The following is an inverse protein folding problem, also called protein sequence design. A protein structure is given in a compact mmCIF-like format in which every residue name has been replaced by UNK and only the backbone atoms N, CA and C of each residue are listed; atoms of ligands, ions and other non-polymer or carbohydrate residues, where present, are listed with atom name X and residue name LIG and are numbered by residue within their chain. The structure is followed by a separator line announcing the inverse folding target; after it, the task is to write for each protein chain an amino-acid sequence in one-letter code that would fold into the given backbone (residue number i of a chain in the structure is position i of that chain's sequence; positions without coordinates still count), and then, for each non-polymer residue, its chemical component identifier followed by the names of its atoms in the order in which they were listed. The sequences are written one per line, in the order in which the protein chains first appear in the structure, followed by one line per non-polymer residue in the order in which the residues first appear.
data_IF_025386748068
#
_entry.id   IF_025386748068
#
_cell.length_a   1.000
_cell.length_b   1.000
_cell.length_c   1.000
_cell.angle_alpha   90.00
_cell.angle_beta   90.00
_cell.angle_gamma   90.00
#
_symmetry.space_group_name_H-M   'P 1'
#
loop_
_entity.id
_entity.type
_entity.pdbx_description
1 polymer ?
#
# COMPACT_ATOMS: atom_id res chain seq x y z
N UNK A 1 -0.39 -14.60 3.00
CA UNK A 1 0.16 -13.13 2.10
C UNK A 1 0.10 -13.58 0.82
N UNK A 2 0.96 -14.09 0.13
CA UNK A 2 1.28 -13.96 -1.56
C UNK A 2 -0.13 -14.37 -2.01
N UNK A 3 -1.13 -15.24 -1.64
CA UNK A 3 -2.48 -15.22 -2.61
C UNK A 3 -3.25 -14.51 -2.23
N UNK A 4 -3.04 -13.54 -0.80
CA UNK A 4 -4.46 -12.43 -0.72
C UNK A 4 -3.77 -11.92 -1.95
N UNK A 5 -2.32 -11.48 -1.78
CA UNK A 5 -1.83 -10.19 -3.02
C UNK A 5 -2.31 -10.96 -4.60
N UNK A 6 -2.35 -12.02 -5.21
CA UNK A 6 -2.61 -12.58 -5.93
C UNK A 6 -3.98 -12.10 -6.39
N UNK A 7 -4.98 -12.64 -5.18
CA UNK A 7 -6.30 -12.20 -5.56
C UNK A 7 -6.78 -10.52 -5.45
N UNK A 8 -5.99 -9.93 -4.79
CA UNK A 8 -6.27 -8.27 -4.71
C UNK A 8 -5.93 -7.58 -6.30
N UNK A 9 -4.71 -8.44 -7.15
CA UNK A 9 -4.04 -7.83 -8.15
C UNK A 9 -5.19 -8.40 -9.35
N UNK A 10 -5.95 -9.79 -9.11
CA UNK A 10 -6.64 -10.79 -9.94
C UNK A 10 -7.96 -9.37 -10.05
N UNK A 11 -8.39 -9.08 -8.54
CA UNK A 11 -9.55 -8.20 -8.54
C UNK A 11 -9.73 -7.07 -9.17
N UNK A 12 -8.42 -6.31 -9.54
CA UNK A 12 -8.48 -4.86 -10.17
C UNK A 12 -8.63 -5.98 -11.45
N UNK A 13 -8.06 -6.76 -11.90
CA UNK A 13 -7.65 -6.72 -13.71
C UNK A 13 -9.39 -7.65 -13.86
N UNK A 14 -9.78 -8.11 -13.22
CA UNK A 14 -11.43 -7.68 -13.58
C UNK A 14 -12.09 -6.70 -13.50
N UNK A 15 -11.67 -5.79 -12.58
CA UNK A 15 -12.51 -4.24 -12.58
C UNK A 15 -12.05 -3.86 -13.75
N UNK A 16 -11.15 -3.84 -14.64
CA UNK A 16 -10.21 -3.54 -15.71
C UNK A 16 -11.19 -4.01 -16.96
N UNK A 17 -11.25 -5.23 -16.64
CA UNK A 17 -12.12 -6.21 -18.19
C UNK A 17 -13.42 -5.31 -17.92
N UNK A 18 -13.80 -5.36 -17.11
CA UNK A 18 -15.43 -4.76 -17.05
C UNK A 18 -15.11 -3.86 -17.43
N UNK A 19 -14.04 -2.70 -17.12
CA UNK A 19 -14.72 -1.17 -18.07
C UNK A 19 -14.20 -1.31 -19.29
N UNK A 20 -13.34 -2.06 -19.66
CA UNK A 20 -13.22 -2.10 -21.27
C UNK A 20 -14.47 -2.90 -21.59
N UNK A 21 -15.44 -3.89 -21.20
CA UNK A 21 -16.02 -4.94 -21.98
C UNK A 21 -17.29 -4.16 -22.01
N UNK A 22 -17.77 -4.07 -20.25
CA UNK A 22 -19.01 -4.05 -20.21
C UNK A 22 -20.01 -2.99 -19.48
N UNK A 23 -18.77 -2.09 -19.57
CA UNK A 23 -18.82 -0.27 -18.99
C UNK A 23 -20.18 0.37 -19.72
N UNK A 24 -21.05 0.48 -19.44
CA UNK A 24 -22.20 1.67 -20.47
C UNK A 24 -21.90 3.01 -20.20
N UNK A 25 -21.42 3.73 -20.66
CA UNK A 25 -21.79 5.23 -19.82
C UNK A 25 -22.79 5.58 -20.04
N UNK A 26 -23.83 4.92 -20.80
CA UNK A 26 -25.15 5.72 -21.02
C UNK A 26 -26.55 5.08 -19.77
N UNK A 27 -25.69 4.15 -19.48
CA UNK A 27 -26.47 3.33 -18.47
C UNK A 27 -26.21 3.98 -16.24
N UNK A 28 -24.75 4.86 -16.73
CA UNK A 28 -24.61 4.65 -15.64
C UNK A 28 -24.03 6.63 -15.48
N UNK A 29 -24.93 7.46 -16.20
CA UNK A 29 -24.73 8.67 -16.11
C UNK A 29 -24.85 9.54 -14.43
N UNK A 30 -23.73 10.53 -13.91
CA UNK A 30 -23.73 10.74 -13.06
C UNK A 30 -23.69 9.87 -11.72
N UNK A 31 -23.95 8.43 -11.78
CA UNK A 31 -23.62 7.98 -10.94
C UNK A 31 -22.30 8.11 -9.60
N UNK A 32 -21.59 7.00 -9.07
CA UNK A 32 -20.60 7.68 -8.28
C UNK A 32 -19.67 7.07 -9.53
N UNK A 33 -19.74 6.09 -10.06
CA UNK A 33 -18.67 5.82 -11.08
C UNK A 33 -18.24 6.57 -12.19
N UNK A 34 -19.33 7.23 -12.52
CA UNK A 34 -18.87 8.65 -13.77
C UNK A 34 -18.95 9.51 -13.21
N UNK A 35 -18.76 10.15 -11.91
CA UNK A 35 -18.53 10.94 -11.20
C UNK A 35 -16.69 10.62 -10.80
N UNK A 36 -16.13 9.46 -10.25
CA UNK A 36 -14.67 8.90 -9.88
C UNK A 36 -14.01 9.01 -11.79
N UNK A 37 -14.62 8.96 -12.47
CA UNK A 37 -14.47 9.07 -14.19
C UNK A 37 -13.95 10.35 -14.63
N UNK A 38 -14.44 11.58 -14.00
CA UNK A 38 -14.84 12.19 -14.54
C UNK A 38 -13.13 13.20 -13.92
N UNK A 39 -13.49 12.64 -12.70
CA UNK A 39 -11.85 13.78 -11.70
C UNK A 39 -10.58 12.20 -11.75
N UNK A 40 -10.52 11.10 -12.92
CA UNK A 40 -9.71 10.07 -12.69
C UNK A 40 -7.81 10.50 -12.89
N UNK A 41 -7.94 11.90 -13.26
CA UNK A 41 -6.45 12.90 -13.40
C UNK A 41 -6.21 13.55 -11.75
N UNK A 42 -7.19 14.25 -11.30
CA UNK A 42 -6.86 14.48 -10.14
C UNK A 42 -6.40 13.01 -8.80
N UNK A 43 -6.92 12.16 -8.56
CA UNK A 43 -6.77 10.92 -8.33
C UNK A 43 -5.41 10.41 -8.24
N UNK A 44 -4.97 10.60 -9.65
CA UNK A 44 -3.92 9.73 -10.31
C UNK A 44 -2.76 10.25 -9.53
N UNK A 45 -2.89 12.15 -10.05
CA UNK A 45 -1.86 12.82 -9.33
C UNK A 45 -1.40 12.96 -7.93
N UNK A 46 -2.51 13.16 -7.37
CA UNK A 46 -2.35 13.12 -5.69
C UNK A 46 -2.03 11.42 -5.69
N UNK A 47 -2.62 10.55 -5.64
CA UNK A 47 -1.90 9.22 -5.31
C UNK A 47 -0.54 8.93 -5.86
N UNK A 48 0.28 9.68 -7.12
CA UNK A 48 1.57 9.77 -7.33
C UNK A 48 2.58 10.63 -6.60
N UNK A 49 1.91 11.33 -6.50
CA UNK A 49 2.18 12.71 -5.03
C UNK A 49 2.40 11.71 -3.83
N UNK A 50 1.12 11.54 -3.33
CA UNK A 50 1.60 10.43 -1.99
C UNK A 50 2.92 9.24 -2.33
N UNK A 51 2.97 8.46 -3.09
CA UNK A 51 3.84 7.50 -3.54
C UNK A 51 5.26 8.15 -3.42
N UNK A 52 5.70 9.33 -4.09
CA UNK A 52 6.65 10.07 -4.06
C UNK A 52 6.67 10.20 -2.84
N UNK A 53 5.61 10.60 -1.95
CA UNK A 53 6.51 11.45 -0.63
C UNK A 53 6.73 10.06 0.29
N UNK A 54 5.69 9.06 0.25
CA UNK A 54 6.50 7.63 0.90
C UNK A 54 7.65 7.52 0.49
N UNK A 55 8.14 7.31 -0.66
CA UNK A 55 9.61 6.93 -1.08
C UNK A 55 10.92 7.58 -0.06
N UNK A 56 10.53 9.10 -0.65
CA UNK A 56 11.67 9.98 0.15
C UNK A 56 11.76 10.06 1.57
N UNK A 57 10.27 9.80 2.15
CA UNK A 57 10.40 10.17 3.20
C UNK A 57 10.58 8.51 4.51
N UNK A 58 10.55 7.61 3.86
CA UNK A 58 10.55 6.28 4.14
C UNK A 58 12.09 5.62 3.44
N UNK A 59 12.12 5.14 2.20
CA UNK A 59 13.25 4.95 1.72
C UNK A 59 14.47 5.53 2.02
N UNK A 60 13.96 6.93 2.13
CA UNK A 60 15.14 7.71 1.75
C UNK A 60 15.91 7.87 3.10
N UNK A 61 15.03 7.24 4.09
CA UNK A 61 15.75 7.39 5.78
C UNK A 61 16.62 5.98 5.86
N UNK A 62 16.45 4.62 5.10
CA UNK A 62 17.04 4.09 5.17
C UNK A 62 19.04 4.10 4.72
N UNK A 63 18.50 4.66 3.81
CA UNK A 63 19.61 5.78 2.80
C UNK A 63 20.08 6.39 3.64
N UNK A 64 19.73 7.52 4.05
CA UNK A 64 20.35 8.62 5.20
C UNK A 64 21.06 7.75 6.37
N UNK A 65 20.15 6.54 6.79
CA UNK A 65 21.10 5.63 8.27
C UNK A 65 21.86 5.08 7.37
N UNK A 66 22.08 4.34 6.66
CA UNK A 66 23.20 4.09 5.66
C UNK A 66 24.53 4.86 5.50
N UNK A 67 24.29 6.17 5.30
CA UNK A 67 25.47 7.11 4.35
C UNK A 67 25.81 7.71 6.13
N UNK A 68 25.02 7.95 7.33
CA UNK A 68 25.25 8.26 8.27
C UNK A 68 26.24 7.22 9.35
N UNK A 69 25.89 6.23 9.33
CA UNK A 69 26.53 5.09 9.66
C UNK A 69 28.22 4.62 8.86
N UNK A 70 28.15 4.83 7.72
CA UNK A 70 29.19 4.92 6.77
C UNK A 70 30.32 5.71 6.80
N UNK A 71 29.93 7.26 7.19
CA UNK A 71 30.29 8.54 7.93
C UNK A 71 30.54 8.29 9.60
N UNK A 72 30.34 7.62 10.50
CA UNK A 72 31.09 7.16 11.56
C UNK A 72 30.26 8.16 12.25
N UNK A 73 29.00 8.57 11.88
CA UNK A 73 28.11 9.70 12.81
C UNK A 73 26.89 8.80 13.24
N UNK A 74 26.77 7.86 13.95
CA UNK A 74 25.44 6.86 14.65
C UNK A 74 24.43 7.37 15.20
N UNK A 75 25.20 9.20 15.72
CA UNK A 75 24.36 9.60 16.31
C UNK A 75 23.16 10.57 15.74
N UNK A 76 23.67 10.85 14.42
CA UNK A 76 22.63 11.48 13.39
C UNK A 76 21.62 10.32 12.99
N UNK A 77 21.67 9.16 13.35
CA UNK A 77 21.01 8.03 12.74
C UNK A 77 19.48 8.14 13.37
N UNK A 78 18.56 7.83 12.18
CA UNK A 78 17.31 7.38 13.14
C UNK A 78 17.32 5.73 13.40
N UNK A 79 17.21 6.12 14.92
CA UNK A 79 17.27 4.74 15.44
C UNK A 79 16.78 4.95 17.40
N UNK A 80 16.89 3.83 17.63
CA UNK A 80 15.75 3.93 19.31
C UNK A 80 16.98 4.65 20.03
N UNK A 81 18.54 4.81 19.69
CA UNK A 81 19.74 5.04 20.39
C UNK A 81 20.09 6.36 19.95
N UNK A 82 19.32 7.04 19.26
CA UNK A 82 19.67 8.24 18.47
C UNK A 82 18.60 9.26 17.99
N UNK A 83 18.13 9.45 16.98
CA UNK A 83 17.01 10.33 16.51
C UNK A 83 15.69 9.39 16.15
N UNK A 84 14.63 9.52 17.34
CA UNK A 84 13.71 8.36 17.52
C UNK A 84 12.51 8.95 17.16
N UNK A 85 12.10 7.92 16.21
CA UNK A 85 10.73 8.03 15.41
C UNK A 85 9.77 6.76 15.59
N UNK A 86 9.10 7.14 17.05
CA UNK A 86 8.42 6.09 17.73
C UNK A 86 7.34 5.79 16.93
N UNK A 87 6.36 5.02 17.04
CA UNK A 87 4.89 4.53 16.41
C UNK A 87 4.27 4.50 17.66
N UNK A 88 3.67 5.85 18.19
CA UNK A 88 2.98 6.26 19.37
C UNK A 88 2.11 5.81 19.03
N UNK A 89 1.11 5.99 17.50
CA UNK A 89 -0.25 5.48 17.95
C UNK A 89 -0.53 3.68 18.05
N UNK A 90 0.59 3.24 17.68
CA UNK A 90 0.49 2.02 17.28
C UNK A 90 0.95 1.29 19.20
N UNK A 91 1.52 1.68 19.36
CA UNK A 91 2.03 1.25 21.19
C UNK A 91 0.66 2.21 21.79
N UNK A 92 -0.15 3.26 21.81
CA UNK A 92 -1.22 3.42 22.25
C UNK A 92 -2.34 2.68 21.86
N UNK A 93 -2.69 1.89 21.03
CA UNK A 93 -3.28 0.68 20.40
C UNK A 93 -3.28 -0.06 21.14
N UNK A 94 -1.92 -0.90 21.42
CA UNK A 94 -0.95 -2.09 22.30
C UNK A 94 -1.39 -1.83 23.48
N UNK A 95 -1.27 -0.82 24.36
CA UNK A 95 -1.26 -0.49 25.76
C UNK A 95 -3.24 -0.61 25.77
N UNK A 96 -3.65 0.01 25.02
CA UNK A 96 -5.49 0.09 25.35
C UNK A 96 -5.93 -1.66 25.30
N UNK A 97 -5.53 -2.35 24.27
CA UNK A 97 -5.57 -3.37 24.29
C UNK A 97 -5.13 -4.51 25.27
N UNK A 98 -3.78 -4.17 25.85
CA UNK A 98 -3.46 -4.91 26.61
C UNK A 98 -4.01 -4.34 28.25
N UNK A 99 -4.61 -3.36 28.69
CA UNK A 99 -5.53 -2.74 29.88
C UNK A 99 -6.67 -3.16 29.60
N UNK A 100 -7.49 -4.08 28.50
CA UNK A 100 -8.80 -3.66 28.55
C UNK A 100 -9.13 -4.72 29.04
N UNK A 101 -8.71 -5.60 29.88
CA UNK A 101 -9.67 -6.88 31.06
C UNK A 101 -9.59 -6.48 32.36
N UNK A 102 -10.98 -6.68 32.87
CA UNK A 102 -11.25 -6.06 33.41
C UNK A 102 -11.50 -4.83 33.59
N UNK A 103 -10.92 -3.66 32.77
CA UNK A 103 -11.52 -2.57 32.70
C UNK A 103 -12.74 -2.08 31.80
N UNK A 104 -12.51 -1.97 30.35
CA UNK A 104 -13.69 -1.76 29.00
C UNK A 104 -13.73 -3.09 28.61
N UNK A 105 -13.11 -4.34 29.02
CA UNK A 105 -13.85 -5.78 28.71
C UNK A 105 -14.11 -5.97 30.45
N UNK A 106 -15.31 -6.20 31.02
CA UNK A 106 -15.11 -6.48 32.69
C UNK A 106 -15.30 -7.88 32.26
N UNK A 107 -15.56 -8.62 31.25
CA UNK A 107 -16.04 -10.16 31.37
C UNK A 107 -14.58 -11.07 31.17
N UNK A 108 -14.07 -10.29 30.55
CA UNK A 108 -12.44 -10.81 30.14
C UNK A 108 -11.45 -10.72 30.93
N UNK A 109 -10.54 -11.96 30.77
CA UNK A 109 -9.73 -12.47 31.66
C UNK A 109 -9.07 -12.64 31.04
N UNK A 110 -8.35 -12.90 29.65
CA UNK A 110 -6.66 -11.45 29.24
C UNK A 110 -7.09 -10.83 28.14
N UNK A 111 -6.41 -10.26 27.42
CA UNK A 111 -6.07 -9.02 26.30
C UNK A 111 -6.73 -10.21 25.14
N UNK A 112 -6.64 -9.33 24.17
CA UNK A 112 -7.24 -10.14 22.31
C UNK A 112 -5.64 -10.63 22.15
N UNK A 113 -4.90 -10.59 22.50
CA UNK A 113 -3.80 -11.43 21.91
C UNK A 113 -2.22 -11.12 22.62
N UNK A 114 -1.30 -11.98 23.48
CA UNK A 114 -0.04 -11.88 23.92
C UNK A 114 0.72 -10.71 23.82
N UNK A 115 0.71 -10.55 22.44
CA UNK A 115 1.60 -9.51 21.60
C UNK A 115 1.76 -7.99 22.10
N UNK A 116 0.44 -8.02 22.59
CA UNK A 116 -0.01 -6.09 22.90
C UNK A 116 0.59 -6.20 23.99
N UNK A 117 1.33 -6.96 25.31
CA UNK A 117 2.25 -6.59 26.84
C UNK A 117 0.86 -6.66 27.70
N UNK A 118 1.68 -6.91 28.91
CA UNK A 118 0.86 -7.22 30.04
C UNK A 118 0.79 -8.45 30.24
N UNK A 119 1.04 -9.39 29.56
CA UNK A 119 0.73 -10.56 29.98
C UNK A 119 2.16 -11.08 29.43
N UNK A 120 2.51 -12.55 30.52
CA UNK A 120 3.70 -13.05 30.41
C UNK A 120 4.03 -13.82 29.05
N UNK A 121 5.22 -14.12 29.43
CA UNK A 121 5.73 -15.13 28.20
C UNK A 121 5.12 -16.70 28.31
N UNK A 122 4.95 -16.60 27.00
CA UNK A 122 4.14 -18.33 27.24
C UNK A 122 5.28 -19.16 26.60
N UNK A 123 5.52 -20.34 27.43
CA UNK A 123 6.60 -21.26 26.88
C UNK A 123 5.80 -22.47 26.80
N UNK A 124 6.05 -23.59 25.93
CA UNK A 124 5.71 -24.79 25.26
C UNK A 124 6.84 -25.80 25.23
N UNK A 125 7.40 -26.39 25.76
CA UNK A 125 8.60 -27.00 25.97
C UNK A 125 9.79 -25.79 26.59
N UNK A 126 10.51 -25.78 25.92
CA UNK A 126 12.05 -25.09 25.56
C UNK A 126 11.94 -24.15 24.95
N UNK A 127 10.86 -23.71 24.16
CA UNK A 127 10.99 -22.70 23.52
C UNK A 127 9.32 -21.96 23.63
N UNK A 128 9.75 -20.36 23.03
CA UNK A 128 8.69 -19.22 23.38
C UNK A 128 7.57 -19.69 22.07
N UNK A 129 6.18 -19.32 22.50
CA UNK A 129 5.05 -19.79 21.71
C UNK A 129 4.70 -18.42 21.63
N UNK A 130 4.52 -17.44 22.14
CA UNK A 130 3.91 -16.12 22.33
C UNK A 130 4.97 -15.37 23.49
N UNK A 131 4.82 -14.16 23.22
CA UNK A 131 5.52 -13.02 24.20
C UNK A 131 4.86 -11.46 23.53
N UNK A 132 4.95 -10.54 24.15
CA UNK A 132 4.77 -9.15 23.40
C UNK A 132 5.63 -8.51 22.85
N UNK A 133 5.59 -7.88 21.69
CA UNK A 133 5.96 -7.44 20.60
C UNK A 133 6.23 -5.88 20.76
N UNK A 134 7.14 -5.64 20.97
CA UNK A 134 8.18 -4.28 21.27
C UNK A 134 7.76 -3.46 19.82
N UNK A 135 7.32 -2.52 19.77
CA UNK A 135 7.11 -1.48 18.69
C UNK A 135 8.25 -0.15 18.60
N UNK A 136 9.26 -0.45 17.87
CA UNK A 136 10.58 0.69 17.98
C UNK A 136 10.66 1.70 17.13
N UNK A 137 11.59 2.16 16.51
CA UNK A 137 11.91 3.26 15.58
C UNK A 137 12.20 2.19 14.13
N UNK A 138 12.65 1.05 14.24
CA UNK A 138 12.57 0.09 13.02
C UNK A 138 11.38 -0.58 12.49
N UNK A 139 10.32 -0.40 13.56
CA UNK A 139 8.92 -0.84 13.24
C UNK A 139 8.35 0.15 12.91
N UNK A 140 8.63 1.38 12.90
CA UNK A 140 7.70 2.75 11.83
C UNK A 140 8.56 2.81 10.76
N UNK A 141 9.76 2.53 10.76
CA UNK A 141 10.12 2.62 9.09
C UNK A 141 10.15 1.94 8.35
N UNK A 142 9.39 0.34 8.90
CA UNK A 142 9.30 -1.07 7.67
C UNK A 142 7.54 -0.74 7.88
N UNK A 143 6.87 0.04 8.49
CA UNK A 143 5.75 -0.25 7.73
C UNK A 143 5.46 0.89 7.35
N UNK A 144 6.27 1.82 7.68
CA UNK A 144 6.06 3.04 6.41
C UNK A 144 5.99 2.53 4.96
N UNK A 145 7.60 1.44 4.62
CA UNK A 145 7.81 0.81 3.79
C UNK A 145 6.60 0.16 3.27
N UNK A 146 5.69 -0.89 4.03
CA UNK A 146 4.64 -1.28 3.78
C UNK A 146 3.63 -0.35 3.11
N UNK A 147 3.31 0.38 3.90
CA UNK A 147 2.28 1.87 3.59
C UNK A 147 3.43 2.15 1.74
N UNK A 148 4.66 2.66 1.45
CA UNK A 148 5.00 3.26 0.72
C UNK A 148 4.35 2.03 -0.77
N UNK A 149 4.77 0.70 -0.43
CA UNK A 149 4.67 -0.34 -1.49
C UNK A 149 3.50 -0.72 -1.52
N UNK A 150 2.56 -0.80 -0.60
CA UNK A 150 0.90 -0.36 -1.21
C UNK A 150 0.72 0.39 -2.10
N UNK A 151 0.70 1.37 -1.67
CA UNK A 151 0.44 2.36 -2.59
C UNK A 151 0.64 2.82 -3.90
N UNK A 152 2.12 2.55 -3.92
CA UNK A 152 2.53 2.02 -5.46
C UNK A 152 1.70 1.07 -6.12
N UNK A 153 1.41 -0.36 -5.81
CA UNK A 153 1.12 -1.31 -6.49
C UNK A 153 -0.58 -1.11 -6.77
N UNK A 154 -1.07 -0.37 -6.02
CA UNK A 154 -2.59 0.71 -6.07
C UNK A 154 -2.64 1.77 -6.97
N UNK A 155 -1.68 2.54 -7.29
CA UNK A 155 -1.42 3.65 -8.17
C UNK A 155 -1.28 3.05 -9.42
N UNK A 156 -0.50 1.67 -9.54
CA UNK A 156 -0.56 0.86 -10.83
C UNK A 156 -1.79 0.42 -11.29
N UNK A 157 -2.56 -0.19 -10.54
CA UNK A 157 -3.47 -0.74 -10.88
C UNK A 157 -4.77 -0.17 -10.80
N UNK A 158 -5.20 1.02 -10.03
CA UNK A 158 -5.96 2.11 -10.23
C UNK A 158 -5.86 2.86 -11.20
N UNK A 159 -4.46 3.38 -11.65
CA UNK A 159 -4.40 4.15 -13.31
C UNK A 159 -4.69 3.17 -14.39
N UNK A 160 -4.71 1.97 -14.25
CA UNK A 160 -5.09 0.71 -15.15
C UNK A 160 -6.64 0.58 -15.41
N UNK A 161 -7.08 0.97 -14.39
CA UNK A 161 -9.06 0.49 -14.61
C UNK A 161 -9.32 2.09 -14.90
N UNK A 162 -8.93 3.74 -14.27
CA UNK A 162 -9.20 4.76 -14.54
C UNK A 162 -9.46 4.77 -16.26
N UNK A 163 -7.75 4.22 -16.88
CA UNK A 163 -7.58 5.01 -17.94
C UNK A 163 -7.87 3.46 -18.93
N UNK A 164 -8.41 2.50 -18.66
CA UNK A 164 -8.50 1.81 -19.22
C UNK A 164 -9.72 1.85 -20.79
N UNK A 165 -10.50 2.85 -20.91
CA UNK A 165 -11.14 3.10 -21.85
C UNK A 165 -10.75 4.25 -22.58
N UNK A 166 -10.04 5.33 -21.94
CA UNK A 166 -9.75 6.53 -22.90
C UNK A 166 -8.24 7.07 -22.26
N UNK A 167 -7.12 7.76 -22.48
CA UNK A 167 -6.12 8.60 -22.12
C UNK A 167 -6.11 9.79 -22.81
N UNK A 168 -5.85 10.75 -22.44
CA UNK A 168 -5.18 12.07 -22.91
C UNK A 168 -4.49 11.74 -24.76
N UNK A 169 -3.57 10.68 -24.19
CA UNK A 169 -2.77 9.96 -25.47
C UNK A 169 -3.52 9.35 -26.66
N UNK A 170 -4.45 8.39 -26.08
CA UNK A 170 -5.12 7.71 -27.01
C UNK A 170 -6.72 7.55 -26.50
N UNK A 171 -7.25 8.65 -27.00
CA UNK A 171 -8.85 8.72 -26.58
C UNK A 171 -9.64 7.30 -26.79
N UNK A 172 -9.26 6.18 -28.02
CA UNK A 172 -9.92 5.36 -28.28
C UNK A 172 -9.53 3.93 -27.89
N UNK A 173 -9.11 4.23 -26.51
CA UNK A 173 -8.25 2.84 -26.10
C UNK A 173 -9.12 1.96 -25.53
N UNK A 174 -10.50 1.78 -25.51
CA UNK A 174 -11.72 0.84 -25.54
C UNK A 174 -11.43 0.30 -26.83
N UNK A 175 -11.51 0.62 -27.94
CA UNK A 175 -11.66 -0.45 -29.34
C UNK A 175 -10.10 -1.25 -29.49
N UNK A 176 -9.17 -0.71 -29.10
CA UNK A 176 -8.21 -1.57 -28.70
C UNK A 176 -7.96 -2.66 -27.79
N UNK A 177 -9.11 -3.01 -26.98
CA UNK A 177 -9.65 -4.18 -25.93
C UNK A 177 -8.41 -4.03 -24.76
N UNK A 178 -9.08 -4.95 -24.12
CA UNK A 178 -7.96 -4.78 -23.09
C UNK A 178 -6.46 -5.16 -22.32
N UNK A 179 -5.96 -5.91 -23.71
CA UNK A 179 -5.08 -6.73 -23.96
C UNK A 179 -4.76 -6.21 -25.33
N UNK A 180 -3.49 -5.62 -25.69
CA UNK A 180 -3.05 -4.96 -26.53
C UNK A 180 -1.63 -4.59 -26.27
N UNK A 181 -0.14 -4.87 -27.05
CA UNK A 181 0.98 -4.13 -26.47
C UNK A 181 1.65 -2.82 -26.53
N UNK A 182 0.71 -1.99 -27.92
CA UNK A 182 0.71 -0.69 -28.01
C UNK A 182 -0.19 -0.22 -28.79
N UNK A 183 -0.09 1.07 -28.81
CA UNK A 183 -0.63 1.77 -30.49
C UNK A 183 0.35 2.07 -31.13
N UNK A 184 1.67 1.83 -31.23
CA UNK A 184 2.73 1.74 -32.20
C UNK A 184 3.50 3.24 -32.12
N UNK A 185 4.57 3.48 -32.27
CA UNK A 185 5.90 4.02 -32.16
C UNK A 185 5.73 5.46 -32.34
N UNK A 186 4.05 5.82 -32.44
CA UNK A 186 4.19 7.08 -32.80
C UNK A 186 3.83 7.86 -31.43
N UNK A 187 3.67 9.50 -30.95
CA UNK A 187 3.41 10.26 -30.15
C UNK A 187 4.39 10.14 -28.83
N UNK A 188 5.69 9.65 -29.36
CA UNK A 188 6.67 9.73 -28.90
C UNK A 188 6.61 7.62 -27.98
N UNK A 189 6.20 6.70 -28.44
CA UNK A 189 5.88 5.64 -28.14
C UNK A 189 5.04 5.32 -27.10
N UNK A 190 3.82 4.68 -27.16
CA UNK A 190 2.72 4.38 -26.81
C UNK A 190 3.24 2.40 -26.31
N UNK A 191 4.26 1.97 -25.62
CA UNK A 191 4.27 0.90 -25.15
C UNK A 191 3.95 0.42 -23.71
N UNK A 192 3.09 -0.56 -23.49
CA UNK A 192 2.42 -0.78 -22.11
C UNK A 192 1.22 0.06 -21.53
N UNK A 193 0.69 0.95 -22.15
CA UNK A 193 -0.54 1.54 -22.27
C UNK A 193 -2.18 0.72 -21.95
N UNK A 194 -2.28 -0.49 -22.08
CA UNK A 194 -2.98 -1.62 -21.83
C UNK A 194 -3.34 -1.31 -20.71
N UNK A 195 -4.99 -2.04 -20.54
CA UNK A 195 -4.90 -2.53 -19.14
C UNK A 195 -4.10 -3.29 -18.64
N UNK A 196 -4.24 -4.66 -19.69
CA UNK A 196 -3.49 -5.85 -18.97
C UNK A 196 -1.56 -5.86 -18.64
N UNK A 197 -0.98 -4.41 -19.84
CA UNK A 197 0.14 -4.09 -18.94
C UNK A 197 -0.06 -3.93 -17.34
N UNK A 198 -1.16 -2.98 -16.97
CA UNK A 198 -1.05 -2.42 -15.43
C UNK A 198 -0.89 -3.56 -14.59
N UNK A 199 -1.78 -4.03 -15.06
CA UNK A 199 -2.11 -6.02 -14.40
C UNK A 199 -0.47 -6.51 -14.44
N UNK A 200 0.55 -6.71 -15.36
CA UNK A 200 1.94 -7.39 -15.10
C UNK A 200 2.31 -6.09 -14.17
N UNK A 201 3.03 -4.98 -14.41
CA UNK A 201 3.28 -3.75 -13.98
C UNK A 201 3.00 -4.04 -12.28
N UNK A 202 1.68 -4.40 -12.05
CA UNK A 202 1.15 -4.77 -10.50
C UNK A 202 1.80 -5.83 -9.95
N UNK A 203 1.87 -6.95 -10.64
CA UNK A 203 2.45 -8.05 -10.31
C UNK A 203 4.09 -8.13 -9.46
N UNK A 204 5.15 -6.80 -10.22
CA UNK A 204 5.91 -6.95 -9.33
C UNK A 204 6.42 -5.87 -7.73
#
# INVERSE_FOLDING_TARGET
MWIGGFLIVGAVAHATIFMVRDYDPTTRYNDLLDRVLRHHNAIISHLNWVCIFLGFHNFGLYIHNDTMSALGRPQDMFSDTAIQLQPVFAQWIQNTHALAPGATAPGATTSTSLTWGGGDLVAVGSKVALLPIPLGTADFLVHHIHAFTIHVTVLILLKGVLFARSSRLIPDKANLGFRFPCDGPGRGGTCQVSAWDHVFLGLF
#
